data_IF_779543438842
#
_entry.id   IF_779543438842
#
_cell.length_a   1.000
_cell.length_b   1.000
_cell.length_c   1.000
_cell.angle_alpha   90.00
_cell.angle_beta   90.00
_cell.angle_gamma   90.00
#
_symmetry.space_group_name_H-M   'P 1'
#
loop_
_entity.id
_entity.type
_entity.pdbx_description
1 polymer ?
2 branched ?
3 branched ?
4 non-polymer ?
5 non-polymer ?
6 non-polymer ?
7 non-polymer ?
8 water ?
#
# COMPACT_ATOMS: atom_id res chain seq x y z
N UNK A 1 25.06 -7.15 -11.88
CA UNK A 1 24.22 -6.78 -10.71
C UNK A 1 24.14 -8.02 -9.82
N UNK A 2 24.18 -7.80 -8.49
CA UNK A 2 23.90 -8.83 -7.52
C UNK A 2 22.52 -8.61 -6.92
N UNK A 3 21.94 -9.67 -6.34
CA UNK A 3 20.68 -9.50 -5.63
C UNK A 3 20.92 -8.57 -4.44
N UNK A 4 19.93 -7.70 -4.19
CA UNK A 4 19.97 -6.85 -3.02
C UNK A 4 19.72 -7.63 -1.75
N UNK A 5 20.50 -7.33 -0.74
CA UNK A 5 20.31 -7.87 0.60
C UNK A 5 19.88 -6.73 1.52
N UNK A 6 18.99 -7.08 2.48
CA UNK A 6 18.46 -6.12 3.45
C UNK A 6 19.45 -6.01 4.62
N UNK A 7 20.54 -5.29 4.40
CA UNK A 7 21.62 -5.27 5.37
C UNK A 7 21.54 -4.12 6.33
N UNK A 8 20.70 -3.13 6.09
CA UNK A 8 20.67 -1.92 6.86
C UNK A 8 19.44 -1.89 7.76
N UNK A 9 19.50 -1.09 8.80
CA UNK A 9 18.33 -0.77 9.59
C UNK A 9 17.65 0.50 9.10
N UNK A 10 16.50 0.83 9.69
CA UNK A 10 15.83 2.08 9.31
C UNK A 10 16.57 3.28 9.85
N UNK A 11 16.56 4.37 9.08
CA UNK A 11 17.02 5.66 9.59
C UNK A 11 16.06 6.12 10.70
N UNK A 12 16.56 6.97 11.61
CA UNK A 12 15.74 7.54 12.63
C UNK A 12 14.74 8.52 12.02
N UNK A 13 13.45 8.29 12.28
CA UNK A 13 12.39 9.09 11.71
C UNK A 13 12.05 10.22 12.70
N UNK A 14 12.47 11.46 12.39
CA UNK A 14 12.11 12.58 13.26
C UNK A 14 11.07 13.51 12.63
N UNK A 15 10.76 13.32 11.34
CA UNK A 15 9.72 13.99 10.63
C UNK A 15 9.67 13.39 9.23
N UNK A 16 8.79 13.95 8.39
CA UNK A 16 8.58 13.48 7.03
C UNK A 16 8.79 14.66 6.10
N UNK A 17 9.47 14.46 4.98
CA UNK A 17 9.64 15.50 3.94
C UNK A 17 8.92 15.05 2.67
N UNK A 18 8.53 16.05 1.86
CA UNK A 18 7.89 15.74 0.60
C UNK A 18 8.85 15.00 -0.33
N UNK A 19 8.38 13.94 -0.96
CA UNK A 19 9.18 13.14 -1.88
C UNK A 19 8.65 13.26 -3.29
N UNK A 20 7.36 13.05 -3.49
CA UNK A 20 6.76 13.19 -4.79
C UNK A 20 5.28 13.52 -4.71
N UNK A 21 4.77 14.07 -5.78
CA UNK A 21 3.36 14.45 -5.87
C UNK A 21 3.05 14.60 -7.35
N UNK A 22 2.00 14.00 -7.85
CA UNK A 22 1.75 14.07 -9.29
C UNK A 22 0.66 15.03 -9.72
N UNK A 23 -0.20 15.52 -8.81
CA UNK A 23 -1.24 16.46 -9.21
C UNK A 23 -2.05 15.91 -10.41
N UNK A 24 -2.30 14.59 -10.43
CA UNK A 24 -2.81 14.01 -11.64
C UNK A 24 -4.25 14.45 -12.03
N UNK A 25 -5.10 14.65 -11.00
CA UNK A 25 -6.50 15.02 -11.28
C UNK A 25 -6.53 16.46 -11.77
N UNK A 26 -5.79 17.37 -11.14
CA UNK A 26 -5.68 18.74 -11.63
C UNK A 26 -5.24 18.74 -13.10
N UNK A 27 -4.14 18.05 -13.38
CA UNK A 27 -3.55 18.10 -14.71
C UNK A 27 -4.48 17.44 -15.72
N UNK A 28 -5.08 16.32 -15.30
CA UNK A 28 -5.95 15.54 -16.20
C UNK A 28 -7.28 16.16 -16.52
N UNK A 29 -7.64 17.28 -15.87
CA UNK A 29 -8.79 18.05 -16.28
C UNK A 29 -8.66 18.55 -17.71
N UNK A 30 -7.44 18.69 -18.21
CA UNK A 30 -7.19 19.15 -19.58
C UNK A 30 -5.94 18.52 -20.19
N UNK A 31 -5.73 17.25 -19.96
CA UNK A 31 -4.66 16.51 -20.60
C UNK A 31 -5.03 15.04 -20.53
N UNK A 32 -4.27 14.18 -21.22
CA UNK A 32 -4.66 12.79 -21.45
C UNK A 32 -4.15 11.87 -20.34
N UNK A 33 -4.68 12.05 -19.15
CA UNK A 33 -4.33 11.34 -17.95
C UNK A 33 -5.28 10.16 -17.76
N UNK A 34 -4.72 9.00 -17.56
CA UNK A 34 -5.50 7.80 -17.30
C UNK A 34 -6.16 7.86 -15.93
N UNK A 35 -7.40 7.34 -15.89
CA UNK A 35 -8.05 7.04 -14.66
C UNK A 35 -7.32 5.90 -13.95
N UNK A 36 -7.07 6.05 -12.65
CA UNK A 36 -6.37 5.04 -11.89
C UNK A 36 -7.07 4.84 -10.53
N UNK A 37 -6.57 3.87 -9.77
CA UNK A 37 -6.72 3.76 -8.31
C UNK A 37 -5.70 2.72 -7.86
N UNK A 38 -5.60 2.51 -6.55
CA UNK A 38 -4.65 1.58 -5.98
C UNK A 38 -3.22 1.86 -6.41
N UNK A 39 -2.72 3.10 -6.20
CA UNK A 39 -1.36 3.45 -6.59
C UNK A 39 -0.33 2.95 -5.59
N UNK A 40 0.93 3.03 -5.99
CA UNK A 40 2.05 2.83 -5.05
C UNK A 40 3.30 3.37 -5.70
N UNK A 41 4.42 3.19 -5.02
CA UNK A 41 5.75 3.66 -5.45
C UNK A 41 6.71 2.48 -5.31
N UNK A 42 7.65 2.35 -6.24
CA UNK A 42 8.62 1.29 -6.12
C UNK A 42 9.90 1.71 -6.86
N UNK A 43 11.04 1.38 -6.27
CA UNK A 43 12.34 1.75 -6.81
C UNK A 43 13.03 0.58 -7.50
N UNK A 44 13.71 0.92 -8.57
CA UNK A 44 14.74 0.11 -9.21
C UNK A 44 16.10 0.64 -8.75
N UNK A 45 17.23 -0.01 -9.06
CA UNK A 45 18.53 0.52 -8.65
C UNK A 45 18.91 1.89 -9.19
N UNK A 46 18.28 2.30 -10.32
CA UNK A 46 18.61 3.55 -11.00
C UNK A 46 17.44 4.52 -11.15
N UNK A 47 16.28 4.22 -10.59
CA UNK A 47 15.10 5.09 -10.81
C UNK A 47 14.03 4.65 -9.79
N UNK A 48 13.21 5.58 -9.34
CA UNK A 48 12.01 5.25 -8.61
C UNK A 48 10.79 5.70 -9.45
N UNK A 49 9.72 4.96 -9.43
CA UNK A 49 8.55 5.22 -10.28
C UNK A 49 7.27 5.13 -9.49
N UNK A 50 6.24 5.81 -10.00
CA UNK A 50 4.87 5.64 -9.55
C UNK A 50 4.22 4.48 -10.26
N UNK A 51 3.32 3.77 -9.62
CA UNK A 51 2.60 2.61 -10.12
C UNK A 51 1.14 2.80 -9.77
N UNK A 52 0.25 2.17 -10.55
CA UNK A 52 -1.19 2.13 -10.17
C UNK A 52 -1.92 1.18 -11.07
N UNK A 53 -3.20 0.92 -10.75
CA UNK A 53 -4.04 0.19 -11.65
C UNK A 53 -4.85 1.17 -12.50
N UNK A 54 -4.51 1.19 -13.78
CA UNK A 54 -5.30 1.94 -14.76
C UNK A 54 -6.70 1.37 -14.84
N UNK A 55 -7.63 2.19 -15.33
CA UNK A 55 -8.99 1.80 -15.71
C UNK A 55 -9.17 1.76 -17.23
N UNK A 56 -8.09 2.01 -17.99
CA UNK A 56 -8.22 1.88 -19.44
C UNK A 56 -9.09 2.94 -20.08
N UNK A 57 -8.92 4.15 -19.61
CA UNK A 57 -9.69 5.32 -20.10
C UNK A 57 -9.00 6.54 -19.50
N UNK A 58 -9.11 7.66 -20.18
CA UNK A 58 -8.72 8.95 -19.59
C UNK A 58 -9.83 9.47 -18.67
N UNK A 59 -9.51 10.46 -17.87
CA UNK A 59 -10.47 10.99 -16.88
C UNK A 59 -11.54 11.87 -17.56
N UNK A 60 -11.16 12.62 -18.61
CA UNK A 60 -12.11 13.36 -19.43
C UNK A 60 -12.83 12.49 -20.44
N UNK A 61 -12.38 11.28 -20.67
CA UNK A 61 -13.00 10.42 -21.65
C UNK A 61 -14.36 9.96 -21.17
N UNK A 62 -15.27 9.68 -22.11
CA UNK A 62 -16.58 9.18 -21.74
C UNK A 62 -16.53 7.82 -21.05
N UNK A 63 -15.49 7.03 -21.28
CA UNK A 63 -15.36 5.75 -20.63
C UNK A 63 -14.96 5.87 -19.13
N UNK A 64 -14.75 7.10 -18.66
CA UNK A 64 -14.51 7.27 -17.22
C UNK A 64 -15.81 6.98 -16.43
N UNK A 65 -16.97 7.05 -17.06
CA UNK A 65 -18.22 6.75 -16.34
C UNK A 65 -18.19 5.29 -15.92
N UNK A 66 -18.31 5.04 -14.62
CA UNK A 66 -18.39 3.65 -14.13
C UNK A 66 -17.08 3.18 -13.45
N UNK A 67 -16.06 4.04 -13.38
CA UNK A 67 -14.77 3.71 -12.88
C UNK A 67 -14.71 3.59 -11.35
N UNK A 68 -15.85 3.75 -10.64
CA UNK A 68 -15.89 3.30 -9.26
C UNK A 68 -15.62 1.78 -9.16
N UNK A 69 -15.98 1.05 -10.21
CA UNK A 69 -15.91 -0.42 -10.20
C UNK A 69 -14.47 -0.90 -10.05
N UNK A 70 -14.32 -2.00 -9.32
CA UNK A 70 -13.00 -2.48 -8.95
C UNK A 70 -12.32 -3.37 -9.98
N UNK A 71 -13.06 -4.19 -10.78
CA UNK A 71 -12.38 -5.34 -11.49
C UNK A 71 -12.83 -5.67 -12.95
N UNK A 72 -12.50 -4.82 -13.84
CA UNK A 72 -12.86 -4.97 -15.24
C UNK A 72 -11.69 -5.56 -16.01
N UNK A 73 -11.98 -5.91 -17.25
CA UNK A 73 -10.99 -6.39 -18.23
C UNK A 73 -10.12 -5.28 -18.77
N UNK A 74 -10.38 -4.01 -18.37
CA UNK A 74 -9.73 -2.83 -18.98
C UNK A 74 -8.67 -2.27 -18.04
N UNK A 75 -8.41 -2.95 -16.90
CA UNK A 75 -7.41 -2.57 -15.93
C UNK A 75 -6.06 -3.19 -16.20
N UNK A 76 -5.02 -2.48 -15.76
CA UNK A 76 -3.66 -2.94 -15.93
C UNK A 76 -2.81 -2.27 -14.88
N UNK A 77 -1.74 -2.96 -14.49
CA UNK A 77 -0.71 -2.30 -13.71
C UNK A 77 0.16 -1.46 -14.65
N UNK A 78 0.26 -0.19 -14.37
CA UNK A 78 1.10 0.74 -15.13
C UNK A 78 2.12 1.34 -14.19
N UNK A 79 3.25 1.78 -14.76
CA UNK A 79 4.21 2.57 -14.03
C UNK A 79 4.59 3.80 -14.87
N UNK A 80 5.07 4.85 -14.22
CA UNK A 80 5.41 6.09 -14.90
C UNK A 80 6.41 6.86 -14.09
N UNK A 81 7.06 7.87 -14.67
CA UNK A 81 8.13 8.56 -13.93
C UNK A 81 7.63 9.26 -12.67
N UNK A 82 8.51 9.23 -11.67
CA UNK A 82 8.20 9.80 -10.38
C UNK A 82 7.69 11.24 -10.54
N UNK A 83 6.52 11.48 -9.94
CA UNK A 83 5.85 12.80 -9.85
C UNK A 83 5.25 13.33 -11.15
N UNK A 84 5.49 12.64 -12.28
CA UNK A 84 4.65 12.92 -13.48
C UNK A 84 3.27 12.31 -13.26
N UNK A 85 2.22 12.70 -14.01
CA UNK A 85 0.96 11.99 -13.88
C UNK A 85 0.93 10.77 -14.79
N UNK A 86 0.01 9.83 -14.58
CA UNK A 86 -0.09 8.62 -15.40
C UNK A 86 -0.84 8.97 -16.66
N UNK A 87 -0.08 9.27 -17.71
CA UNK A 87 -0.68 9.65 -18.99
C UNK A 87 -0.75 8.51 -19.97
N UNK A 88 -1.54 8.68 -21.00
CA UNK A 88 -1.60 7.71 -22.07
C UNK A 88 -0.23 7.49 -22.69
N UNK A 89 0.57 8.56 -22.78
CA UNK A 89 1.77 8.57 -23.57
C UNK A 89 3.03 8.22 -22.74
N UNK A 90 3.00 8.25 -21.45
CA UNK A 90 4.21 8.01 -20.61
C UNK A 90 4.02 6.80 -19.71
N UNK A 91 2.90 6.14 -19.73
CA UNK A 91 2.63 5.02 -18.82
C UNK A 91 3.06 3.71 -19.46
N UNK A 92 3.86 2.93 -18.74
CA UNK A 92 4.32 1.61 -19.16
C UNK A 92 3.49 0.54 -18.54
N UNK A 93 2.90 -0.32 -19.36
CA UNK A 93 2.10 -1.42 -18.79
C UNK A 93 3.03 -2.52 -18.33
N UNK A 94 2.88 -2.91 -17.07
CA UNK A 94 3.65 -4.00 -16.47
C UNK A 94 2.97 -5.36 -16.65
N UNK A 95 1.65 -5.37 -16.52
CA UNK A 95 0.88 -6.60 -16.70
C UNK A 95 -0.61 -6.18 -16.65
N UNK A 96 -1.47 -7.14 -17.02
CA UNK A 96 -2.89 -6.91 -17.13
C UNK A 96 -3.62 -7.51 -15.93
N UNK A 97 -4.51 -6.72 -15.30
CA UNK A 97 -5.30 -7.19 -14.19
C UNK A 97 -5.74 -6.10 -13.25
N UNK A 98 -6.31 -6.55 -12.11
CA UNK A 98 -7.05 -5.63 -11.24
C UNK A 98 -6.62 -5.77 -9.79
N UNK A 99 -5.49 -6.44 -9.55
CA UNK A 99 -4.83 -6.54 -8.25
C UNK A 99 -3.33 -6.79 -8.54
N UNK A 100 -2.44 -6.10 -7.86
CA UNK A 100 -1.05 -6.21 -8.21
C UNK A 100 -0.05 -6.06 -7.09
N UNK A 101 1.18 -6.48 -7.37
CA UNK A 101 2.36 -6.04 -6.61
C UNK A 101 3.54 -6.04 -7.57
N UNK A 102 4.66 -5.44 -7.14
CA UNK A 102 5.87 -5.37 -7.98
C UNK A 102 7.01 -5.07 -7.07
N UNK A 103 8.20 -5.60 -7.39
CA UNK A 103 9.43 -5.27 -6.64
C UNK A 103 10.64 -5.63 -7.48
N UNK A 104 11.71 -4.90 -7.24
CA UNK A 104 13.00 -5.18 -7.85
C UNK A 104 13.86 -5.98 -6.90
N UNK A 105 14.59 -6.98 -7.41
CA UNK A 105 15.42 -7.83 -6.55
C UNK A 105 16.87 -7.40 -6.54
N UNK A 106 17.20 -6.32 -7.24
CA UNK A 106 18.58 -5.86 -7.44
C UNK A 106 19.10 -6.19 -8.81
N UNK A 107 18.63 -7.27 -9.41
CA UNK A 107 18.97 -7.65 -10.79
C UNK A 107 17.88 -7.18 -11.76
N UNK A 108 16.61 -7.53 -11.50
CA UNK A 108 15.53 -7.08 -12.36
C UNK A 108 14.24 -7.09 -11.53
N UNK A 109 13.15 -6.75 -12.17
CA UNK A 109 11.86 -6.53 -11.54
C UNK A 109 10.92 -7.72 -11.72
N UNK A 110 10.23 -8.04 -10.64
CA UNK A 110 9.09 -8.96 -10.65
C UNK A 110 7.82 -8.14 -10.54
N UNK A 111 6.84 -8.42 -11.42
CA UNK A 111 5.53 -7.79 -11.33
C UNK A 111 4.47 -8.88 -11.34
N UNK A 112 3.42 -8.69 -10.54
CA UNK A 112 2.35 -9.71 -10.50
C UNK A 112 1.02 -9.01 -10.67
N UNK A 113 0.21 -9.54 -11.58
CA UNK A 113 -1.13 -9.05 -11.74
C UNK A 113 -2.10 -10.23 -11.70
N UNK A 114 -3.27 -9.98 -11.10
CA UNK A 114 -4.35 -10.97 -11.03
C UNK A 114 -5.49 -10.46 -11.91
N UNK A 115 -6.06 -11.35 -12.73
CA UNK A 115 -7.24 -11.02 -13.51
C UNK A 115 -8.20 -12.18 -13.44
N UNK A 116 -9.41 -11.94 -13.97
CA UNK A 116 -10.41 -12.96 -14.11
C UNK A 116 -11.72 -12.57 -13.44
N UNK A 117 -12.71 -13.43 -13.61
CA UNK A 117 -13.95 -13.27 -12.90
C UNK A 117 -13.75 -13.66 -11.41
N UNK A 118 -14.73 -13.33 -10.57
CA UNK A 118 -14.54 -13.52 -9.15
C UNK A 118 -14.27 -14.98 -8.74
N UNK A 119 -14.86 -15.93 -9.47
CA UNK A 119 -14.75 -17.35 -9.13
C UNK A 119 -13.66 -18.08 -9.94
N UNK A 120 -12.82 -17.34 -10.70
CA UNK A 120 -11.92 -18.02 -11.60
C UNK A 120 -10.71 -17.14 -11.93
N UNK A 121 -10.23 -16.38 -10.91
CA UNK A 121 -9.11 -15.48 -11.12
C UNK A 121 -7.77 -16.25 -11.12
N UNK A 122 -6.77 -15.58 -11.66
CA UNK A 122 -5.43 -16.15 -11.74
C UNK A 122 -4.38 -15.06 -11.68
N UNK A 123 -3.27 -15.37 -11.04
CA UNK A 123 -2.11 -14.49 -10.99
C UNK A 123 -1.11 -14.90 -12.08
N UNK A 124 -0.53 -13.90 -12.74
CA UNK A 124 0.63 -14.11 -13.63
C UNK A 124 1.79 -13.33 -13.02
N UNK A 125 2.89 -14.05 -12.84
CA UNK A 125 4.13 -13.52 -12.27
C UNK A 125 5.07 -13.28 -13.42
N UNK A 126 5.43 -12.01 -13.59
CA UNK A 126 6.36 -11.56 -14.64
C UNK A 126 7.72 -11.30 -13.97
N UNK A 127 8.77 -11.62 -14.68
CA UNK A 127 10.14 -11.40 -14.19
C UNK A 127 10.96 -10.96 -15.40
N UNK A 128 11.66 -9.83 -15.26
CA UNK A 128 12.45 -9.29 -16.39
C UNK A 128 11.51 -9.02 -17.56
N UNK A 129 10.30 -8.55 -17.26
CA UNK A 129 9.30 -8.13 -18.28
C UNK A 129 8.79 -9.25 -19.16
N UNK A 130 8.87 -10.48 -18.63
CA UNK A 130 8.34 -11.66 -19.31
C UNK A 130 7.50 -12.48 -18.35
N UNK A 131 6.41 -13.13 -18.81
CA UNK A 131 5.65 -14.02 -17.92
C UNK A 131 6.46 -15.26 -17.62
N UNK A 132 6.45 -15.67 -16.35
CA UNK A 132 7.20 -16.84 -15.93
C UNK A 132 6.35 -17.90 -15.26
N UNK A 133 5.49 -17.50 -14.30
CA UNK A 133 4.71 -18.43 -13.51
C UNK A 133 3.28 -17.95 -13.47
N UNK A 134 2.34 -18.90 -13.30
CA UNK A 134 0.95 -18.57 -13.16
C UNK A 134 0.39 -19.34 -11.96
N UNK A 135 -0.56 -18.72 -11.25
CA UNK A 135 -1.19 -19.37 -10.06
C UNK A 135 -2.69 -19.21 -10.21
N UNK A 136 -3.40 -20.34 -10.19
CA UNK A 136 -4.86 -20.31 -10.25
C UNK A 136 -5.47 -20.01 -8.88
N UNK A 137 -6.66 -19.41 -8.85
CA UNK A 137 -7.45 -19.29 -7.62
C UNK A 137 -7.51 -20.61 -6.88
N UNK A 138 -7.34 -20.53 -5.56
CA UNK A 138 -7.45 -21.69 -4.69
C UNK A 138 -8.76 -21.73 -3.93
N UNK A 139 -9.46 -20.59 -3.76
CA UNK A 139 -10.69 -20.51 -2.99
C UNK A 139 -11.84 -19.99 -3.86
N UNK A 140 -11.60 -19.61 -5.12
CA UNK A 140 -12.68 -19.22 -6.03
C UNK A 140 -13.44 -18.01 -5.51
N UNK A 141 -12.71 -17.03 -4.93
CA UNK A 141 -13.39 -15.86 -4.41
C UNK A 141 -12.41 -14.69 -4.36
N UNK A 142 -12.20 -14.10 -5.53
CA UNK A 142 -11.46 -12.85 -5.70
C UNK A 142 -10.05 -13.02 -5.14
N UNK A 143 -9.26 -13.90 -5.76
CA UNK A 143 -7.81 -13.92 -5.52
C UNK A 143 -7.28 -12.47 -5.62
N UNK A 144 -6.45 -12.11 -4.65
CA UNK A 144 -6.07 -10.70 -4.54
C UNK A 144 -4.75 -10.58 -3.75
N UNK A 145 -4.06 -9.44 -3.96
CA UNK A 145 -2.73 -9.26 -3.36
C UNK A 145 -2.51 -7.83 -2.78
N UNK A 146 -1.29 -7.39 -2.74
CA UNK A 146 -0.89 -6.30 -1.84
C UNK A 146 -1.41 -4.93 -2.24
N UNK A 147 -1.31 -4.60 -3.54
CA UNK A 147 -1.56 -3.25 -4.04
C UNK A 147 -0.48 -2.26 -3.61
N UNK A 148 0.71 -2.77 -3.23
CA UNK A 148 1.92 -1.97 -3.07
C UNK A 148 3.12 -2.88 -3.24
N UNK A 149 4.32 -2.31 -3.10
CA UNK A 149 5.52 -3.07 -3.48
C UNK A 149 5.77 -4.26 -2.54
N UNK A 150 6.34 -5.29 -3.15
CA UNK A 150 6.92 -6.38 -2.42
C UNK A 150 8.37 -6.06 -2.06
N UNK A 151 9.05 -6.92 -1.34
CA UNK A 151 10.39 -6.69 -0.89
C UNK A 151 11.21 -7.94 -1.10
N UNK A 152 12.44 -7.82 -1.57
CA UNK A 152 13.28 -8.97 -1.84
C UNK A 152 14.55 -8.98 -0.96
N UNK A 153 15.08 -10.18 -0.71
CA UNK A 153 16.31 -10.38 0.05
C UNK A 153 17.05 -11.55 -0.62
N UNK A 154 18.26 -11.31 -1.13
CA UNK A 154 19.04 -12.32 -1.80
C UNK A 154 18.22 -13.06 -2.86
N UNK A 155 17.38 -12.33 -3.60
CA UNK A 155 16.62 -12.91 -4.68
C UNK A 155 15.28 -13.47 -4.30
N UNK A 156 15.01 -13.62 -2.98
CA UNK A 156 13.77 -14.19 -2.51
C UNK A 156 12.80 -13.03 -2.22
N UNK A 157 11.68 -13.01 -2.93
CA UNK A 157 10.71 -11.91 -2.84
C UNK A 157 9.38 -12.50 -2.32
N UNK A 158 9.08 -12.40 -1.02
CA UNK A 158 7.79 -12.89 -0.52
C UNK A 158 6.64 -11.98 -0.93
N UNK A 159 5.49 -12.60 -1.17
CA UNK A 159 4.27 -11.86 -1.55
C UNK A 159 3.11 -12.48 -0.81
N UNK A 160 2.24 -11.60 -0.27
CA UNK A 160 1.08 -12.10 0.45
C UNK A 160 -0.13 -12.01 -0.46
N UNK A 161 -0.89 -13.13 -0.54
CA UNK A 161 -2.14 -13.19 -1.31
C UNK A 161 -3.27 -13.67 -0.42
N UNK A 162 -4.48 -13.29 -0.75
CA UNK A 162 -5.64 -13.82 -0.09
C UNK A 162 -6.65 -14.25 -1.14
N UNK A 163 -7.38 -15.35 -0.87
CA UNK A 163 -8.49 -15.76 -1.72
C UNK A 163 -9.56 -16.23 -0.75
N UNK A 164 -10.80 -15.81 -0.98
CA UNK A 164 -11.85 -16.11 -0.03
C UNK A 164 -12.59 -14.88 0.42
N UNK A 165 -13.44 -15.07 1.41
CA UNK A 165 -14.34 -14.05 1.86
C UNK A 165 -13.64 -12.78 2.33
N UNK A 166 -14.32 -11.66 2.11
CA UNK A 166 -13.93 -10.38 2.68
C UNK A 166 -14.61 -10.15 4.04
N UNK A 167 -15.50 -11.05 4.45
CA UNK A 167 -16.42 -10.80 5.61
C UNK A 167 -16.47 -12.04 6.50
N UNK A 168 -15.40 -12.82 6.48
CA UNK A 168 -15.23 -14.01 7.26
C UNK A 168 -13.87 -14.60 6.99
N UNK A 169 -13.54 -15.77 7.58
CA UNK A 169 -12.26 -16.41 7.33
C UNK A 169 -11.98 -16.60 5.83
N UNK A 170 -10.74 -16.36 5.44
CA UNK A 170 -10.26 -16.50 4.08
C UNK A 170 -8.98 -17.32 4.08
N UNK A 171 -8.47 -17.59 2.89
CA UNK A 171 -7.27 -18.42 2.71
C UNK A 171 -6.14 -17.53 2.22
N UNK A 172 -5.31 -17.10 3.17
CA UNK A 172 -4.14 -16.28 2.89
C UNK A 172 -2.92 -17.16 2.74
N UNK A 173 -2.11 -16.87 1.73
CA UNK A 173 -0.91 -17.61 1.47
C UNK A 173 0.26 -16.62 1.29
N UNK A 174 1.42 -16.99 1.84
CA UNK A 174 2.68 -16.25 1.59
C UNK A 174 3.47 -17.08 0.58
N UNK A 175 3.69 -16.53 -0.60
CA UNK A 175 4.49 -17.19 -1.65
C UNK A 175 5.89 -16.59 -1.58
N UNK A 176 6.89 -17.42 -1.77
CA UNK A 176 8.29 -17.01 -1.82
C UNK A 176 8.78 -17.24 -3.24
N UNK A 177 8.98 -16.12 -3.95
CA UNK A 177 9.39 -16.19 -5.36
C UNK A 177 10.89 -15.93 -5.48
N UNK A 178 11.50 -16.50 -6.51
CA UNK A 178 12.89 -16.13 -6.91
C UNK A 178 12.97 -16.27 -8.44
N UNK A 179 13.36 -15.20 -9.09
CA UNK A 179 13.42 -15.16 -10.56
C UNK A 179 12.03 -15.52 -11.12
N UNK A 180 10.96 -15.09 -10.44
CA UNK A 180 9.58 -15.33 -10.87
C UNK A 180 9.07 -16.73 -10.69
N UNK A 181 9.88 -17.61 -10.10
CA UNK A 181 9.50 -18.99 -9.84
C UNK A 181 9.13 -19.19 -8.37
N UNK A 182 8.26 -20.15 -8.11
CA UNK A 182 7.84 -20.41 -6.74
C UNK A 182 8.85 -21.33 -6.06
N UNK A 183 9.48 -20.82 -5.00
CA UNK A 183 10.34 -21.66 -4.17
C UNK A 183 9.49 -22.46 -3.17
N UNK A 184 8.46 -21.83 -2.61
CA UNK A 184 7.67 -22.35 -1.50
C UNK A 184 6.45 -21.47 -1.37
N UNK A 185 5.41 -22.01 -0.78
CA UNK A 185 4.36 -21.16 -0.21
C UNK A 185 3.96 -21.76 1.14
N UNK A 186 3.36 -20.89 1.97
CA UNK A 186 2.86 -21.30 3.28
C UNK A 186 1.50 -20.68 3.48
N UNK A 187 0.59 -21.35 4.22
CA UNK A 187 -0.64 -20.71 4.66
C UNK A 187 -0.32 -19.74 5.80
N UNK A 188 -1.15 -18.72 5.91
CA UNK A 188 -1.01 -17.79 7.05
C UNK A 188 -1.03 -18.57 8.36
N UNK A 189 -0.13 -18.18 9.26
CA UNK A 189 -0.06 -18.67 10.64
C UNK A 189 -0.08 -17.48 11.57
N UNK A 190 -0.13 -17.75 12.86
CA UNK A 190 -0.17 -16.72 13.86
C UNK A 190 -1.57 -16.28 14.20
N UNK A 191 -1.69 -15.09 14.79
CA UNK A 191 -2.95 -14.67 15.40
C UNK A 191 -3.75 -13.70 14.55
N UNK A 192 -3.22 -13.22 13.42
CA UNK A 192 -4.06 -12.40 12.55
C UNK A 192 -5.20 -13.23 12.06
N UNK A 193 -6.43 -12.68 12.07
CA UNK A 193 -7.60 -13.50 11.72
C UNK A 193 -8.11 -13.26 10.30
N UNK A 194 -7.65 -12.18 9.63
CA UNK A 194 -8.00 -11.88 8.27
C UNK A 194 -6.94 -10.92 7.73
N UNK A 195 -6.53 -11.14 6.46
CA UNK A 195 -5.43 -10.38 5.90
C UNK A 195 -5.79 -9.94 4.49
N UNK A 196 -5.59 -8.65 4.20
CA UNK A 196 -5.66 -8.15 2.85
C UNK A 196 -4.61 -7.03 2.69
N UNK A 197 -4.18 -6.80 1.46
CA UNK A 197 -3.56 -5.57 1.05
C UNK A 197 -2.33 -5.23 1.90
N UNK A 198 -1.41 -6.16 2.07
CA UNK A 198 -0.25 -5.90 2.90
C UNK A 198 0.69 -4.85 2.32
N UNK A 199 1.18 -3.97 3.22
CA UNK A 199 2.15 -2.92 2.93
C UNK A 199 3.45 -3.33 3.60
N UNK A 200 4.53 -3.56 2.83
CA UNK A 200 5.73 -4.18 3.39
C UNK A 200 6.96 -3.32 3.23
N UNK A 201 7.94 -3.58 4.10
CA UNK A 201 9.27 -2.98 4.01
C UNK A 201 10.28 -3.98 4.61
N UNK A 202 11.54 -3.80 4.29
CA UNK A 202 12.57 -4.67 4.80
C UNK A 202 13.69 -3.93 5.47
N UNK A 203 14.27 -4.58 6.50
CA UNK A 203 15.42 -4.02 7.22
C UNK A 203 16.05 -5.20 7.97
N UNK A 204 17.39 -5.24 7.98
CA UNK A 204 18.13 -6.26 8.73
C UNK A 204 17.55 -7.66 8.52
N UNK A 205 17.40 -8.04 7.25
CA UNK A 205 17.04 -9.40 6.84
C UNK A 205 15.68 -9.84 7.39
N UNK A 206 14.77 -8.91 7.57
CA UNK A 206 13.38 -9.21 8.01
C UNK A 206 12.45 -8.33 7.18
N UNK A 207 11.33 -8.88 6.77
CA UNK A 207 10.29 -8.10 6.06
C UNK A 207 9.08 -7.97 6.95
N UNK A 208 8.65 -6.74 7.15
CA UNK A 208 7.49 -6.42 7.97
C UNK A 208 6.37 -5.95 7.07
N UNK A 209 5.19 -6.55 7.23
CA UNK A 209 4.00 -6.16 6.44
C UNK A 209 2.88 -5.74 7.39
N UNK A 210 2.30 -4.59 7.14
CA UNK A 210 1.11 -4.12 7.86
C UNK A 210 -0.09 -4.20 6.93
N UNK A 211 -1.13 -4.91 7.36
CA UNK A 211 -2.18 -5.28 6.44
C UNK A 211 -3.52 -4.74 6.88
N UNK A 212 -4.59 -5.20 6.24
CA UNK A 212 -5.97 -4.81 6.47
C UNK A 212 -6.74 -6.07 6.89
N UNK A 213 -7.32 -6.06 8.09
CA UNK A 213 -8.27 -7.12 8.53
C UNK A 213 -9.63 -6.57 8.15
N UNK A 214 -10.15 -6.97 6.99
CA UNK A 214 -11.40 -6.38 6.51
C UNK A 214 -12.56 -6.86 7.39
N UNK A 215 -12.48 -8.09 7.84
CA UNK A 215 -13.61 -8.76 8.49
C UNK A 215 -13.97 -8.10 9.83
N UNK A 216 -12.99 -7.96 10.74
CA UNK A 216 -13.28 -7.58 12.12
C UNK A 216 -12.44 -6.46 12.72
N UNK A 217 -11.24 -6.27 12.23
CA UNK A 217 -10.27 -5.51 13.05
C UNK A 217 -10.09 -4.07 12.63
N UNK A 218 -10.07 -3.18 13.64
CA UNK A 218 -9.75 -1.78 13.40
C UNK A 218 -8.33 -1.46 13.80
N UNK A 219 -7.70 -2.37 14.52
CA UNK A 219 -6.22 -2.46 14.59
C UNK A 219 -5.77 -3.15 13.30
N UNK A 220 -4.50 -3.04 12.97
CA UNK A 220 -4.02 -3.67 11.77
C UNK A 220 -3.23 -4.93 12.05
N UNK A 221 -3.44 -6.00 11.28
CA UNK A 221 -2.61 -7.19 11.40
C UNK A 221 -1.20 -6.90 10.87
N UNK A 222 -0.20 -7.60 11.41
CA UNK A 222 1.17 -7.48 11.01
C UNK A 222 1.73 -8.86 10.75
N UNK A 223 2.33 -9.04 9.61
CA UNK A 223 3.05 -10.27 9.23
C UNK A 223 4.53 -9.93 9.18
N UNK A 224 5.35 -10.73 9.87
CA UNK A 224 6.79 -10.55 9.80
C UNK A 224 7.43 -11.80 9.21
N UNK A 225 8.20 -11.60 8.15
CA UNK A 225 8.70 -12.67 7.31
C UNK A 225 10.22 -12.73 7.38
N UNK A 226 10.74 -13.93 7.56
CA UNK A 226 12.15 -14.24 7.46
C UNK A 226 12.35 -14.77 6.05
N UNK A 227 12.92 -13.97 5.10
CA UNK A 227 13.06 -14.42 3.73
C UNK A 227 14.19 -15.41 3.47
N UNK A 228 14.98 -15.70 4.49
CA UNK A 228 16.04 -16.74 4.38
C UNK A 228 15.44 -18.07 4.80
N UNK A 229 14.88 -18.14 6.01
CA UNK A 229 14.18 -19.37 6.44
C UNK A 229 12.90 -19.62 5.67
N UNK A 230 12.35 -18.57 5.07
CA UNK A 230 11.04 -18.59 4.38
C UNK A 230 9.95 -19.05 5.34
N UNK A 231 9.89 -18.32 6.46
CA UNK A 231 8.90 -18.52 7.51
C UNK A 231 8.33 -17.17 7.93
N UNK A 232 7.23 -17.20 8.65
CA UNK A 232 6.60 -15.96 9.08
C UNK A 232 5.85 -16.15 10.41
N UNK A 233 5.48 -15.01 10.99
CA UNK A 233 4.59 -14.90 12.10
C UNK A 233 3.54 -13.87 11.78
N UNK A 234 2.47 -13.83 12.56
CA UNK A 234 1.47 -12.79 12.47
C UNK A 234 0.95 -12.45 13.85
N UNK A 235 0.50 -11.19 13.97
CA UNK A 235 -0.17 -10.66 15.14
C UNK A 235 -0.89 -9.39 14.71
N UNK A 236 -1.34 -8.59 15.68
CA UNK A 236 -1.86 -7.23 15.39
C UNK A 236 -0.97 -6.21 16.02
N UNK A 237 -1.06 -4.98 15.53
CA UNK A 237 -0.50 -3.85 16.24
C UNK A 237 -1.25 -3.70 17.59
N UNK A 238 -0.52 -3.83 18.73
CA UNK A 238 -1.10 -3.83 20.09
C UNK A 238 -1.71 -2.46 20.42
N UNK A 239 -1.13 -1.39 19.87
CA UNK A 239 -1.46 -0.03 20.34
C UNK A 239 -2.96 0.24 20.26
N UNK A 240 -3.45 1.07 21.20
CA UNK A 240 -4.81 1.61 21.12
C UNK A 240 -4.98 2.76 20.14
N UNK A 241 -3.91 3.17 19.44
CA UNK A 241 -4.00 4.11 18.33
C UNK A 241 -4.44 3.29 17.12
N UNK A 242 -5.74 3.23 16.87
CA UNK A 242 -6.27 2.34 15.83
C UNK A 242 -6.09 2.99 14.44
N UNK A 243 -5.73 2.16 13.46
CA UNK A 243 -5.30 2.79 12.19
C UNK A 243 -6.01 2.30 10.96
N UNK A 244 -7.04 1.45 11.07
CA UNK A 244 -7.85 1.16 9.90
C UNK A 244 -8.91 2.27 9.77
N UNK A 245 -9.81 2.08 8.81
CA UNK A 245 -10.88 3.04 8.54
C UNK A 245 -11.97 2.30 7.76
N UNK A 246 -13.28 2.48 8.11
CA UNK A 246 -13.75 3.13 9.30
C UNK A 246 -13.32 2.38 10.56
N UNK A 247 -13.43 3.02 11.70
CA UNK A 247 -12.96 2.46 12.95
C UNK A 247 -13.72 3.10 14.08
N UNK A 248 -13.77 2.48 15.27
CA UNK A 248 -14.29 3.17 16.44
C UNK A 248 -13.28 4.21 16.93
N UNK A 249 -13.66 5.00 17.93
CA UNK A 249 -12.72 5.90 18.59
C UNK A 249 -11.60 5.11 19.29
N UNK A 250 -10.49 5.78 19.47
CA UNK A 250 -9.37 5.15 20.14
C UNK A 250 -9.72 4.83 21.58
N UNK A 251 -9.40 3.59 22.01
CA UNK A 251 -9.51 3.23 23.42
C UNK A 251 -8.23 3.57 24.17
N UNK A 252 -8.13 3.07 25.39
CA UNK A 252 -6.94 3.18 26.22
C UNK A 252 -6.01 1.97 26.10
N UNK A 253 -6.58 0.81 25.77
CA UNK A 253 -5.82 -0.41 25.66
C UNK A 253 -6.31 -1.11 24.37
N UNK A 254 -5.36 -1.51 23.55
CA UNK A 254 -5.65 -2.21 22.30
C UNK A 254 -5.63 -3.70 22.46
N UNK A 255 -5.41 -4.38 21.34
CA UNK A 255 -5.39 -5.86 21.28
C UNK A 255 -4.22 -6.31 20.45
N UNK A 256 -3.41 -7.22 21.01
CA UNK A 256 -2.21 -7.70 20.33
C UNK A 256 -2.47 -8.94 19.43
N UNK A 257 -3.47 -9.78 19.80
CA UNK A 257 -3.60 -11.07 19.17
C UNK A 257 -5.03 -11.32 18.71
N UNK A 258 -5.83 -10.29 18.56
CA UNK A 258 -7.15 -10.43 18.02
C UNK A 258 -7.57 -9.10 17.43
N UNK A 259 -8.56 -9.09 16.54
CA UNK A 259 -9.10 -7.82 16.02
C UNK A 259 -9.75 -6.96 17.09
N UNK A 260 -9.46 -5.68 17.05
CA UNK A 260 -10.12 -4.74 17.92
C UNK A 260 -11.46 -4.43 17.29
N UNK A 261 -12.56 -4.73 17.98
CA UNK A 261 -13.89 -4.71 17.37
C UNK A 261 -14.51 -3.32 17.28
N UNK A 262 -15.69 -3.28 16.66
CA UNK A 262 -16.46 -2.05 16.52
C UNK A 262 -16.91 -1.77 15.12
N UNK A 263 -16.14 -2.22 14.14
CA UNK A 263 -16.40 -2.06 12.73
C UNK A 263 -16.15 -3.39 12.05
N UNK A 264 -17.13 -3.81 11.23
CA UNK A 264 -17.02 -5.06 10.49
C UNK A 264 -17.09 -4.86 8.99
N UNK A 265 -16.45 -5.73 8.26
CA UNK A 265 -16.66 -5.87 6.83
C UNK A 265 -16.31 -4.60 6.06
N UNK A 266 -15.20 -3.95 6.37
CA UNK A 266 -14.72 -2.79 5.68
C UNK A 266 -13.31 -2.53 6.15
N UNK A 267 -12.67 -1.58 5.45
CA UNK A 267 -11.29 -1.21 5.83
C UNK A 267 -10.69 -0.35 4.75
N UNK A 268 -9.39 -0.13 4.88
CA UNK A 268 -8.61 0.62 3.89
C UNK A 268 -7.19 0.05 3.94
N UNK A 269 -6.50 0.00 2.82
CA UNK A 269 -5.08 -0.36 2.86
C UNK A 269 -4.32 0.72 3.59
N UNK A 270 -3.39 0.31 4.44
CA UNK A 270 -2.55 1.24 5.18
C UNK A 270 -1.19 0.64 5.51
N UNK A 271 -0.44 1.29 6.42
CA UNK A 271 0.96 0.90 6.64
C UNK A 271 1.42 1.37 8.01
N UNK A 272 2.59 0.86 8.37
CA UNK A 272 3.31 1.36 9.54
C UNK A 272 4.80 1.07 9.39
N UNK A 273 5.61 1.74 10.20
CA UNK A 273 7.02 1.37 10.37
C UNK A 273 7.13 1.01 11.83
N UNK A 274 7.53 -0.24 12.16
CA UNK A 274 7.51 -0.79 13.50
C UNK A 274 8.93 -1.08 13.91
N UNK A 275 9.52 -0.18 14.71
CA UNK A 275 10.98 -0.24 14.95
C UNK A 275 11.22 0.28 16.36
N UNK A 276 10.58 -0.31 17.40
CA UNK A 276 10.85 0.10 18.77
C UNK A 276 10.38 1.51 18.99
N UNK A 277 11.22 2.34 19.59
CA UNK A 277 10.86 3.75 19.80
C UNK A 277 10.72 4.49 18.47
N UNK A 278 11.37 4.02 17.43
CA UNK A 278 11.31 4.62 16.11
C UNK A 278 10.10 4.10 15.30
N UNK A 279 8.94 4.05 15.90
CA UNK A 279 7.72 3.53 15.34
C UNK A 279 6.77 4.66 14.95
N UNK A 280 6.34 4.60 13.70
CA UNK A 280 5.38 5.60 13.16
C UNK A 280 4.24 4.87 12.50
N UNK A 281 3.02 5.30 12.81
CA UNK A 281 1.79 4.72 12.22
C UNK A 281 1.13 5.76 11.35
N UNK A 282 0.67 5.36 10.16
CA UNK A 282 -0.17 6.22 9.37
C UNK A 282 -1.63 5.92 9.62
N UNK A 283 -2.51 6.93 9.50
CA UNK A 283 -3.94 6.67 9.50
C UNK A 283 -4.73 7.85 8.88
N UNK A 284 -5.95 7.56 8.45
CA UNK A 284 -6.88 8.62 8.13
C UNK A 284 -7.20 9.39 9.41
N UNK A 285 -7.47 10.70 9.28
CA UNK A 285 -7.88 11.44 10.44
C UNK A 285 -9.31 11.09 10.85
N UNK A 286 -10.20 11.04 9.86
CA UNK A 286 -11.59 10.62 10.13
C UNK A 286 -11.67 9.19 10.57
N UNK A 287 -12.56 8.92 11.53
CA UNK A 287 -12.88 7.53 11.90
C UNK A 287 -13.95 6.94 10.99
N UNK A 288 -14.63 7.77 10.19
CA UNK A 288 -15.77 7.32 9.42
C UNK A 288 -15.47 7.17 7.94
N UNK A 289 -14.61 7.99 7.36
CA UNK A 289 -14.42 8.00 5.92
C UNK A 289 -12.95 8.19 5.59
N UNK A 290 -12.63 8.01 4.31
CA UNK A 290 -11.26 8.16 3.84
C UNK A 290 -10.95 9.62 3.64
N UNK A 291 -10.82 10.30 4.78
CA UNK A 291 -10.64 11.74 4.89
C UNK A 291 -9.44 12.00 5.81
N UNK A 292 -8.58 12.90 5.35
CA UNK A 292 -7.38 13.30 6.11
C UNK A 292 -6.34 12.20 6.13
N UNK A 293 -5.13 12.54 6.57
CA UNK A 293 -4.09 11.54 6.76
C UNK A 293 -3.08 12.14 7.71
N UNK A 294 -2.59 11.34 8.62
CA UNK A 294 -1.62 11.77 9.59
C UNK A 294 -0.65 10.63 9.89
N UNK A 295 0.55 11.03 10.30
CA UNK A 295 1.56 10.11 10.81
C UNK A 295 1.66 10.38 12.31
N UNK A 296 1.72 9.34 13.11
CA UNK A 296 1.83 9.44 14.56
C UNK A 296 3.01 8.58 14.97
N UNK A 297 3.89 9.14 15.80
CA UNK A 297 4.98 8.44 16.40
C UNK A 297 4.43 7.76 17.65
N UNK A 298 4.45 6.42 17.65
CA UNK A 298 3.83 5.64 18.73
C UNK A 298 4.87 4.64 19.19
N UNK A 299 5.76 5.02 20.11
CA UNK A 299 6.84 4.09 20.51
C UNK A 299 6.27 2.73 20.90
N UNK A 300 6.89 1.70 20.35
CA UNK A 300 6.57 0.30 20.67
C UNK A 300 5.11 -0.02 20.37
N UNK A 301 4.54 0.57 19.31
CA UNK A 301 3.16 0.27 18.96
C UNK A 301 2.91 -1.21 18.80
N UNK A 302 3.85 -1.94 18.20
CA UNK A 302 3.61 -3.33 17.91
C UNK A 302 3.33 -4.15 19.17
N UNK A 303 4.06 -3.84 20.22
CA UNK A 303 4.13 -4.68 21.40
C UNK A 303 3.49 -4.10 22.67
N UNK A 304 3.19 -2.80 22.68
CA UNK A 304 2.71 -2.12 23.90
C UNK A 304 1.25 -1.78 23.70
N UNK A 305 0.37 -2.47 24.43
CA UNK A 305 -1.08 -2.35 24.29
C UNK A 305 -1.65 -1.10 24.98
N UNK A 306 -0.79 -0.20 25.44
CA UNK A 306 -1.26 1.11 25.98
C UNK A 306 -0.52 2.27 25.27
N UNK A 307 0.27 1.98 24.25
CA UNK A 307 1.14 3.00 23.62
C UNK A 307 0.31 4.10 22.92
N UNK A 308 0.69 5.36 23.20
CA UNK A 308 0.05 6.53 22.69
C UNK A 308 1.07 7.40 21.99
N UNK A 309 0.62 8.37 21.18
CA UNK A 309 1.58 9.17 20.40
C UNK A 309 2.45 10.08 21.24
N UNK A 310 3.71 10.22 20.77
CA UNK A 310 4.62 11.17 21.36
C UNK A 310 5.00 12.31 20.42
N UNK A 311 4.57 12.19 19.15
CA UNK A 311 4.88 13.20 18.12
C UNK A 311 3.96 12.89 16.95
N UNK A 312 3.76 13.83 16.02
CA UNK A 312 2.99 13.51 14.85
C UNK A 312 3.24 14.47 13.72
N UNK A 313 2.62 14.18 12.58
CA UNK A 313 2.68 15.10 11.45
C UNK A 313 1.42 14.94 10.64
N UNK A 314 0.75 16.04 10.36
CA UNK A 314 -0.41 16.01 9.47
C UNK A 314 0.09 15.95 8.02
N UNK A 315 -0.48 15.05 7.22
CA UNK A 315 -0.10 14.95 5.81
C UNK A 315 -1.20 15.53 4.92
N UNK A 316 -2.46 15.21 5.22
CA UNK A 316 -3.62 15.69 4.46
C UNK A 316 -4.63 16.15 5.51
N UNK A 317 -5.20 17.33 5.36
CA UNK A 317 -6.17 17.80 6.32
C UNK A 317 -7.44 16.94 6.27
N UNK A 318 -8.20 16.93 7.37
CA UNK A 318 -9.46 16.17 7.45
C UNK A 318 -10.54 16.72 6.53
N UNK A 319 -10.33 17.92 5.96
CA UNK A 319 -11.24 18.48 4.99
C UNK A 319 -10.87 18.13 3.55
N UNK A 320 -9.90 17.21 3.39
CA UNK A 320 -9.51 16.72 2.08
C UNK A 320 -9.55 15.19 2.06
N UNK A 321 -9.84 14.66 0.86
CA UNK A 321 -9.97 13.22 0.68
C UNK A 321 -8.59 12.55 0.64
N UNK A 322 -8.53 11.38 1.30
CA UNK A 322 -7.34 10.53 1.23
C UNK A 322 -7.74 9.20 0.57
N UNK A 323 -7.29 8.06 1.11
CA UNK A 323 -7.43 6.81 0.41
C UNK A 323 -6.40 5.82 0.90
N UNK A 324 -6.00 4.90 0.03
CA UNK A 324 -5.01 3.89 0.38
C UNK A 324 -3.68 4.55 0.73
N UNK A 325 -2.88 3.85 1.53
CA UNK A 325 -1.54 4.26 1.79
C UNK A 325 -0.67 3.02 1.94
N UNK A 326 0.63 3.18 1.66
CA UNK A 326 1.52 2.04 1.65
C UNK A 326 2.96 2.47 1.80
N UNK A 327 3.81 1.48 2.08
CA UNK A 327 5.22 1.67 2.33
C UNK A 327 6.06 1.31 1.10
N UNK A 328 7.21 1.99 0.98
CA UNK A 328 8.26 1.61 0.07
C UNK A 328 9.55 2.26 0.59
N UNK A 329 10.67 1.75 0.15
CA UNK A 329 11.96 2.39 0.40
C UNK A 329 12.85 2.29 -0.84
N UNK A 330 13.80 3.23 -0.93
CA UNK A 330 14.83 3.13 -1.96
C UNK A 330 15.99 2.33 -1.35
N UNK A 331 15.95 1.02 -1.60
CA UNK A 331 16.90 0.10 -1.10
C UNK A 331 18.31 0.30 -1.72
N UNK A 332 18.42 1.16 -2.76
CA UNK A 332 19.65 1.39 -3.49
C UNK A 332 20.25 2.78 -3.27
N UNK A 333 19.75 3.49 -2.26
CA UNK A 333 20.28 4.78 -1.91
C UNK A 333 21.66 4.66 -1.21
N UNK A 334 22.35 5.79 -1.15
CA UNK A 334 23.61 5.86 -0.46
C UNK A 334 23.40 5.97 1.04
N UNK A 335 24.41 5.67 1.80
CA UNK A 335 24.33 5.91 3.22
C UNK A 335 24.18 4.64 4.04
N UNK A 336 23.99 4.80 5.33
CA UNK A 336 24.12 3.70 6.28
C UNK A 336 22.78 3.11 6.72
N UNK A 337 21.68 3.68 6.33
CA UNK A 337 20.38 3.26 6.80
C UNK A 337 19.37 3.42 5.68
N UNK A 338 18.29 2.65 5.78
CA UNK A 338 17.16 2.77 4.81
C UNK A 338 16.18 3.83 5.29
N UNK A 339 15.89 4.78 4.40
CA UNK A 339 14.96 5.86 4.68
C UNK A 339 13.51 5.42 4.40
N UNK A 340 12.71 5.34 5.46
CA UNK A 340 11.30 5.02 5.37
C UNK A 340 10.60 5.98 4.44
N UNK A 341 9.75 5.43 3.55
CA UNK A 341 8.85 6.26 2.70
C UNK A 341 7.45 5.71 2.69
N UNK A 342 6.51 6.56 2.30
CA UNK A 342 5.15 6.10 2.10
C UNK A 342 4.48 6.96 1.05
N UNK A 343 3.36 6.48 0.57
CA UNK A 343 2.48 7.26 -0.29
C UNK A 343 1.08 7.27 0.28
N UNK A 344 0.29 8.28 -0.13
CA UNK A 344 -1.14 8.33 0.15
C UNK A 344 -1.82 8.56 -1.21
N UNK A 345 -2.79 7.70 -1.49
CA UNK A 345 -3.74 7.83 -2.57
C UNK A 345 -4.82 8.85 -2.20
N UNK A 346 -4.92 9.88 -3.06
CA UNK A 346 -5.88 10.98 -2.82
C UNK A 346 -7.05 10.75 -3.75
N UNK A 347 -8.10 10.04 -3.26
CA UNK A 347 -9.18 9.61 -4.17
C UNK A 347 -10.16 10.77 -4.41
N UNK A 348 -10.45 10.97 -5.71
CA UNK A 348 -11.43 11.96 -6.11
C UNK A 348 -12.55 11.29 -6.89
N UNK A 349 -13.73 11.90 -6.86
CA UNK A 349 -14.92 11.34 -7.51
C UNK A 349 -15.67 10.39 -6.61
N UNK A 350 -16.23 9.36 -7.24
CA UNK A 350 -17.21 8.51 -6.50
C UNK A 350 -16.48 7.61 -5.49
N UNK A 351 -17.15 7.27 -4.39
CA UNK A 351 -18.53 7.66 -4.08
C UNK A 351 -18.75 8.98 -3.34
N UNK A 352 -17.68 9.59 -2.85
CA UNK A 352 -17.83 10.76 -2.01
C UNK A 352 -18.21 11.99 -2.79
N UNK A 353 -17.77 12.08 -4.04
CA UNK A 353 -18.03 13.24 -4.89
C UNK A 353 -18.80 12.74 -6.11
N UNK A 354 -20.13 12.59 -5.94
CA UNK A 354 -20.91 11.89 -6.95
C UNK A 354 -21.55 12.81 -7.97
N UNK A 355 -21.10 14.05 -8.03
CA UNK A 355 -21.51 14.90 -9.18
C UNK A 355 -20.75 14.56 -10.47
N UNK A 356 -19.59 13.88 -10.35
CA UNK A 356 -18.94 13.27 -11.47
C UNK A 356 -19.27 11.80 -11.49
N UNK A 357 -19.05 11.15 -12.64
CA UNK A 357 -19.38 9.75 -12.81
C UNK A 357 -18.18 8.83 -12.72
N UNK A 358 -17.01 9.41 -12.44
CA UNK A 358 -15.76 8.66 -12.37
C UNK A 358 -15.25 8.59 -10.94
N UNK A 359 -14.25 7.74 -10.76
CA UNK A 359 -13.41 7.63 -9.56
C UNK A 359 -11.97 7.58 -10.01
N UNK A 360 -11.12 8.45 -9.49
CA UNK A 360 -9.72 8.39 -9.80
C UNK A 360 -8.98 8.85 -8.57
N UNK A 361 -7.68 9.15 -8.72
CA UNK A 361 -6.91 9.58 -7.60
C UNK A 361 -5.67 10.31 -8.11
N UNK A 362 -5.02 11.04 -7.19
CA UNK A 362 -3.63 11.43 -7.39
C UNK A 362 -2.77 10.83 -6.28
N UNK A 363 -1.48 11.10 -6.29
CA UNK A 363 -0.51 10.55 -5.38
C UNK A 363 0.20 11.69 -4.67
N UNK A 364 0.41 11.53 -3.35
CA UNK A 364 1.43 12.26 -2.63
C UNK A 364 2.31 11.23 -1.90
N UNK A 365 3.59 11.53 -1.75
CA UNK A 365 4.53 10.61 -1.18
C UNK A 365 5.53 11.39 -0.36
N UNK A 366 5.96 10.81 0.76
CA UNK A 366 6.89 11.42 1.69
C UNK A 366 7.94 10.40 2.12
N UNK A 367 9.12 10.89 2.52
CA UNK A 367 10.14 10.04 3.12
C UNK A 367 10.59 10.67 4.44
N UNK A 368 11.26 9.88 5.27
CA UNK A 368 11.63 10.38 6.59
C UNK A 368 12.85 11.26 6.55
N UNK A 369 12.89 12.19 7.50
CA UNK A 369 14.05 13.05 7.77
C UNK A 369 14.54 12.82 9.21
N UNK A 370 15.84 12.92 9.40
CA UNK A 370 16.39 13.01 10.76
C UNK A 370 16.29 14.39 11.35
N UNK A 371 15.89 15.40 10.56
CA UNK A 371 15.55 16.71 11.09
C UNK A 371 14.11 16.69 11.60
N UNK A 372 13.75 17.70 12.40
CA UNK A 372 12.37 17.96 12.82
C UNK A 372 11.77 19.06 11.94
N UNK A 373 11.34 18.68 10.75
CA UNK A 373 10.90 19.64 9.74
C UNK A 373 9.50 20.17 9.98
N UNK A 374 9.28 21.42 9.58
CA UNK A 374 7.94 21.95 9.52
C UNK A 374 7.03 21.15 8.63
N UNK A 375 5.74 21.22 8.96
CA UNK A 375 4.73 20.47 8.24
C UNK A 375 3.83 21.33 7.36
N UNK A 376 3.51 20.79 6.20
CA UNK A 376 2.45 21.33 5.34
C UNK A 376 1.41 20.27 5.17
N UNK A 377 0.29 20.58 4.53
CA UNK A 377 -0.70 19.59 4.14
C UNK A 377 -0.69 19.53 2.62
N UNK A 378 -1.02 18.37 2.08
CA UNK A 378 -0.82 18.07 0.67
C UNK A 378 -2.10 17.52 0.05
N UNK A 379 -3.05 18.38 -0.28
CA UNK A 379 -4.28 17.93 -0.91
C UNK A 379 -4.11 17.54 -2.37
N UNK A 380 -5.10 16.82 -2.89
CA UNK A 380 -5.11 16.54 -4.32
C UNK A 380 -5.06 17.84 -5.15
N UNK A 381 -5.90 18.79 -4.79
CA UNK A 381 -5.91 20.12 -5.37
C UNK A 381 -6.83 20.37 -6.54
N UNK A 382 -7.54 19.36 -7.03
CA UNK A 382 -8.48 19.62 -8.13
C UNK A 382 -9.80 20.14 -7.60
N UNK A 383 -10.47 20.91 -8.46
CA UNK A 383 -11.81 21.42 -8.19
C UNK A 383 -12.82 20.60 -9.00
N UNK A 384 -13.65 19.83 -8.31
CA UNK A 384 -14.63 18.95 -8.94
C UNK A 384 -15.56 19.74 -9.84
N UNK A 385 -15.87 20.98 -9.47
CA UNK A 385 -16.80 21.77 -10.27
C UNK A 385 -16.30 21.96 -11.72
N UNK A 386 -14.99 21.96 -11.91
CA UNK A 386 -14.43 22.13 -13.25
C UNK A 386 -14.75 20.97 -14.17
N UNK A 387 -15.06 19.80 -13.60
CA UNK A 387 -15.34 18.58 -14.35
C UNK A 387 -16.83 18.43 -14.69
N UNK A 388 -17.68 19.37 -14.28
CA UNK A 388 -19.11 19.26 -14.51
C UNK A 388 -19.52 19.90 -15.82
X LIG B 1 -13.29 -21.77 -14.56
X LIG B 1 -14.65 -22.28 -14.98
X LIG B 1 -14.59 -23.65 -15.65
X LIG B 1 -13.55 -23.61 -16.72
X LIG B 1 -12.22 -23.18 -16.18
X LIG B 1 -11.07 -23.23 -17.17
X LIG B 1 -16.63 -21.63 -13.70
X LIG B 1 -17.35 -21.88 -12.44
X LIG B 1 -15.54 -22.29 -13.80
X LIG B 1 -15.89 -23.96 -16.20
X LIG B 1 -13.43 -24.93 -17.30
X LIG B 1 -12.37 -21.86 -15.67
X LIG B 1 -11.36 -22.44 -18.30
X LIG B 1 -17.07 -20.88 -14.56
X LIG B 2 -13.49 -24.99 -18.72
X LIG B 2 -12.82 -26.27 -19.23
X LIG B 2 -12.85 -26.17 -20.74
X LIG B 2 -14.33 -26.08 -21.17
X LIG B 2 -15.04 -24.94 -20.52
X LIG B 2 -16.50 -24.84 -20.78
X LIG B 2 -11.03 -27.13 -17.82
X LIG B 2 -9.56 -27.23 -17.56
X LIG B 2 -11.44 -26.34 -18.81
X LIG B 2 -12.14 -27.25 -21.35
X LIG B 2 -14.35 -25.87 -22.58
X LIG B 2 -14.86 -25.01 -19.11
X LIG B 2 -17.12 -26.00 -20.25
X LIG B 2 -11.80 -27.80 -17.12
X LIG B 3 -15.08 -26.78 -23.38
X LIG B 3 -15.41 -26.14 -24.73
X LIG B 3 -16.04 -27.16 -25.63
X LIG B 3 -15.26 -28.44 -25.65
X LIG B 3 -15.03 -29.01 -24.23
X LIG B 3 -14.19 -30.22 -24.18
X LIG B 3 -14.16 -25.72 -25.27
X LIG B 3 -16.13 -26.62 -26.95
X LIG B 3 -15.98 -29.48 -26.38
X LIG B 3 -14.33 -27.98 -23.49
X LIG B 3 -14.27 -30.93 -22.94
X LIG B 4 -17.36 -26.87 -27.61
X LIG B 4 -17.16 -26.48 -29.08
X LIG B 4 -16.97 -24.97 -29.14
X LIG B 4 -18.17 -24.26 -28.53
X LIG B 4 -18.26 -24.71 -27.06
X LIG B 4 -19.51 -24.12 -26.47
X LIG B 4 -18.40 -26.95 -29.57
X LIG B 4 -16.77 -24.57 -30.49
X LIG B 4 -18.05 -22.85 -28.59
X LIG B 4 -18.43 -26.14 -27.01
X LIG B 4 -19.46 -24.39 -25.06
X LIG B 5 -18.60 -26.83 -30.94
X LIG B 5 -20.02 -27.26 -31.26
X LIG B 5 -20.15 -28.75 -31.08
X LIG B 5 -19.09 -29.51 -31.87
X LIG B 5 -17.73 -28.97 -31.54
X LIG B 5 -16.62 -29.59 -32.47
X LIG B 5 -20.30 -26.93 -32.61
X LIG B 5 -21.47 -29.15 -31.42
X LIG B 5 -19.12 -30.91 -31.60
X LIG B 5 -17.65 -27.53 -31.75
X LIG B 5 -16.94 -29.69 -33.86
X LIG B 6 -21.19 -25.86 -32.83
X LIG B 6 -21.55 -25.87 -34.32
X LIG B 6 -20.34 -25.51 -35.14
X LIG B 6 -19.82 -24.15 -34.70
X LIG B 6 -19.45 -24.25 -33.23
X LIG B 6 -18.96 -22.94 -32.68
X LIG B 6 -22.61 -24.96 -34.53
X LIG B 6 -20.68 -25.52 -36.54
X LIG B 6 -18.60 -23.84 -35.43
X LIG B 6 -20.59 -24.62 -32.47
X LIG B 6 -19.94 -21.92 -32.73
X LIG B 7 -15.39 -31.84 -22.88
X LIG B 7 -15.50 -32.28 -21.45
X LIG B 7 -14.34 -33.14 -21.06
X LIG B 7 -14.20 -34.27 -22.08
X LIG B 7 -14.08 -33.68 -23.47
X LIG B 7 -13.99 -34.72 -24.56
X LIG B 7 -16.68 -33.06 -21.31
X LIG B 7 -14.53 -33.69 -19.77
X LIG B 7 -12.99 -35.05 -21.82
X LIG B 7 -15.17 -32.90 -23.79
X LIG B 7 -15.03 -35.66 -24.38
X LIG B 8 -13.51 -33.30 -18.84
X LIG B 8 -13.66 -34.17 -17.61
X LIG B 8 -14.95 -33.80 -16.90
X LIG B 8 -15.07 -32.29 -16.62
X LIG B 8 -14.84 -31.52 -17.90
X LIG B 8 -14.78 -30.05 -17.65
X LIG B 8 -12.51 -34.06 -16.78
X LIG B 8 -14.95 -34.60 -15.72
X LIG B 8 -16.38 -31.98 -16.02
X LIG B 8 -13.55 -31.94 -18.45
X LIG B 8 -14.96 -29.28 -18.88
X LIG B 9 -15.07 -36.69 -25.43
X LIG B 9 -16.27 -37.61 -25.18
X LIG B 9 -15.97 -38.20 -23.79
X LIG B 9 -14.54 -38.82 -23.68
X LIG B 9 -13.44 -37.84 -24.12
X LIG B 9 -12.02 -38.38 -24.20
X LIG B 9 -16.51 -38.52 -26.36
X LIG B 9 -17.06 -39.08 -23.56
X LIG B 9 -14.19 -39.19 -22.32
X LIG B 9 -13.81 -37.37 -25.42
X LIG B 9 -12.25 -39.68 -24.64
X LIG C 1 -23.14 7.11 -16.77
X LIG C 1 -24.07 7.97 -17.55
X LIG C 1 -25.42 8.09 -16.82
X LIG C 1 -25.91 6.70 -16.65
X LIG C 1 -24.90 5.78 -15.90
X LIG C 1 -25.12 4.28 -15.69
X LIG C 1 -22.77 9.52 -18.70
X LIG C 1 -22.75 11.01 -18.82
X LIG C 1 -23.49 9.30 -17.65
X LIG C 1 -26.28 9.03 -17.47
X LIG C 1 -27.04 6.85 -15.75
X LIG C 1 -23.65 5.80 -16.60
X LIG C 1 -25.50 3.64 -16.91
X LIG C 1 -22.23 8.59 -19.50
X LIG C 2 -28.18 6.20 -16.32
X LIG C 2 -29.20 5.75 -15.34
X LIG C 2 -30.33 5.02 -16.07
X LIG C 2 -30.84 5.87 -17.22
X LIG C 2 -29.67 6.39 -18.07
X LIG C 2 -30.12 7.35 -19.16
X LIG C 2 -28.22 5.68 -13.18
X LIG C 2 -27.62 4.87 -12.00
X LIG C 2 -28.63 4.95 -14.22
X LIG C 2 -31.38 4.80 -15.13
X LIG C 2 -31.79 5.13 -18.01
X LIG C 2 -28.77 7.12 -17.23
X LIG C 2 -30.02 8.67 -18.60
X LIG C 2 -28.36 6.94 -13.19
X LIG D 1 23.73 -10.72 -1.14
X LIG D 1 24.94 -10.23 -1.98
X LIG D 1 25.35 -11.30 -2.94
X LIG D 1 25.68 -12.60 -2.18
X LIG D 1 24.49 -12.97 -1.31
X LIG D 1 24.62 -14.17 -0.39
X LIG D 1 25.29 -7.91 -2.73
X LIG D 1 24.70 -6.70 -3.44
X LIG D 1 24.48 -9.03 -2.68
X LIG D 1 26.46 -10.77 -3.70
X LIG D 1 25.76 -13.75 -3.06
X LIG D 1 24.14 -11.90 -0.43
X LIG D 1 25.84 -14.02 0.30
X LIG D 1 26.38 -7.92 -2.26
X LIG D 2 27.07 -14.01 -3.58
X LIG D 2 27.01 -15.41 -4.11
X LIG D 2 28.44 -15.69 -4.70
X LIG D 2 28.88 -14.70 -5.77
X LIG D 2 28.80 -13.33 -5.09
X LIG D 2 29.05 -12.09 -5.92
X LIG D 2 25.58 -16.90 -2.72
X LIG D 2 25.61 -17.70 -1.45
X LIG D 2 26.71 -16.34 -3.03
X LIG D 2 28.46 -17.00 -5.21
X LIG D 2 30.20 -15.03 -6.28
X LIG D 2 27.41 -13.11 -4.63
X LIG D 2 28.41 -12.42 -7.13
X LIG D 2 24.49 -16.71 -3.38
X LIG E 1 -6.09 17.24 -26.93
X LIG F 1 -11.11 -3.29 9.15
X LIG G 1 20.87 7.51 4.26
X LIG G 1 21.18 8.46 5.32
X LIG G 1 19.42 7.76 3.86
X LIG G 1 19.57 9.06 3.29
X LIG G 1 19.29 7.22 2.43
X LIG G 1 18.06 7.42 1.75
X LIG H 1 -2.85 27.42 -7.09
X LIG H 1 -2.62 28.77 -6.70
X LIG H 1 -4.32 27.41 -7.41
X LIG H 1 -5.09 26.22 -7.15
X LIG H 1 -4.25 27.59 -8.89
X LIG H 1 -4.36 26.39 -9.68
X LIG I 1 -17.02 -4.24 -5.50
X LIG I 1 -15.63 -4.66 -5.54
X LIG I 1 -17.53 -3.98 -6.93
X LIG I 1 -18.97 -3.79 -6.93
X LIG I 1 -16.68 -2.92 -7.51
X LIG I 1 -16.65 -3.44 -8.71
X LIG J 1 -11.42 -0.57 -1.59
X LIG J 1 -11.28 0.57 -2.10
X LIG J 1 -11.84 -0.78 -0.46
X LIG J 1 -10.99 -1.73 -2.40
X LIG J 1 -10.38 -1.68 -3.60
X LIG J 1 -9.80 -2.87 -4.28
X LIG J 1 -10.55 -4.10 -3.83
X LIG J 1 -9.93 -5.32 -4.28
X LIG J 1 -10.33 -6.03 -5.34
X LIG J 1 -11.36 -5.77 -5.95
X LIG J 1 -9.45 -7.18 -5.71
X LIG J 1 -10.65 -4.12 -2.29
X LIG J 1 -11.26 -2.89 -1.82
X LIG J 1 -11.51 -5.26 -1.75
X LIG J 1 -12.85 -5.12 -2.25
X LIG J 1 -11.53 -5.33 -0.22
X LIG J 1 -10.17 -5.43 0.20
X LIG J 1 -12.37 -6.47 0.29
X LIG J 1 -11.88 -7.76 -0.10
X LIG J 1 -9.80 -2.74 -5.74
X LIG J 1 -8.90 -3.31 -6.54
X LIG J 1 -9.13 -3.32 -7.86
X LIG J 1 -7.76 -3.90 -6.11
X LIG K 1 -16.35 -26.54 -17.23
#
# INVERSE_FOLDING_TARGET
RDFNNLTKGLCTINSWHIYGKDNAVRIGEDSDVLVTREPYVSCDPDECRFYALSQGTTIRGKHSNGTIHDRSQYRALISWPLSSPPTVYNSRVECIGWSSTSCHDGKTRMSICISGPNNNASAVIWYNRRPVTEINTWARNILRTQESECVCHNGVCPVVFTDGSATGPAETRIYYFKEGKILKWEPLAGTAKHIEECSCYGERAEITCTCRDNWQGSNRPVIRIDPVAMTHTSQYICSPVLTDNPRPNDPTVGKCNDPYPGNNNNGVKGFSYLDGVNTWLGRTISIASRSGYEMLKVPNALTDDKSKPTQGQTIVLNTDWSGYSGSFMDYWAEGECYRACFYVELIRGRPKEDKVWWTSNSIVSMCSSTEFLGQWDWPDGAKIEYFL
NAG C1 C2 C3 C4 C5 C6 C7 C8 N2 O3 O4 O5 O6 O7
NAG C1 C2 C3 C4 C5 C6 C7 C8 N2 O3 O4 O5 O6 O7
BMA C1 C2 C3 C4 C5 C6 O2 O3 O4 O5 O6
MAN C1 C2 C3 C4 C5 C6 O2 O3 O4 O5 O6
MAN C1 C2 C3 C4 C5 C6 O2 O3 O4 O5 O6
MAN C1 C2 C3 C4 C5 C6 O2 O3 O4 O5 O6
MAN C1 C2 C3 C4 C5 C6 O2 O3 O4 O5 O6
MAN C1 C2 C3 C4 C5 C6 O2 O3 O4 O5 O6
MAN C1 C2 C3 C4 C5 C6 O2 O3 O4 O5 O6
NAG C1 C2 C3 C4 C5 C6 C7 C8 N2 O3 O4 O5 O6 O7
NAG C1 C2 C3 C4 C5 C6 C7 C8 N2 O3 O4 O5 O6 O7
NAG C1 C2 C3 C4 C5 C6 C7 C8 N2 O3 O4 O5 O6 O7
NAG C1 C2 C3 C4 C5 C6 C7 C8 N2 O3 O4 O5 O6 O7
CA CA
CA CA
GOL C1 O1 C2 O2 C3 O3
GOL C1 O1 C2 O2 C3 O3
GOL C1 O1 C2 O2 C3 O3
ZMR C1 O1A O1B C2 C3 C4 C5 N5 C10 O10 C11 C6 O6 C7 O7 C8 O8 C9 O9 NE CZ NH1 NH2
K K
#
